data_IF_435804773998
#
_entry.id   IF_435804773998
#
_cell.length_a   1.000
_cell.length_b   1.000
_cell.length_c   1.000
_cell.angle_alpha   90.00
_cell.angle_beta   90.00
_cell.angle_gamma   90.00
#
_symmetry.space_group_name_H-M   'P 1'
#
loop_
_entity.id
_entity.type
_entity.pdbx_description
1 polymer ?
#
# COMPACT_ATOMS: atom_id res chain seq x y z
N UNK A 1 19.02 -10.14 8.16
CA UNK A 1 18.86 -8.57 7.59
C UNK A 1 17.29 -8.04 8.26
N UNK A 2 17.14 -6.85 8.82
CA UNK A 2 15.49 -6.67 8.87
C UNK A 2 15.54 -5.69 8.29
N UNK A 3 14.70 -4.95 7.50
CA UNK A 3 14.12 -3.21 7.19
C UNK A 3 14.07 -2.54 8.31
N UNK A 4 14.74 -1.48 7.66
CA UNK A 4 14.44 -0.43 8.65
C UNK A 4 13.37 0.52 9.34
N UNK A 5 12.83 0.64 10.34
CA UNK A 5 11.88 1.21 10.93
C UNK A 5 11.94 2.75 11.44
N UNK A 6 10.74 3.63 11.22
CA UNK A 6 10.51 4.46 11.35
C UNK A 6 11.23 5.94 10.38
N UNK A 7 11.99 5.41 9.40
CA UNK A 7 12.67 6.57 8.73
C UNK A 7 12.30 7.18 7.15
N UNK A 8 11.40 6.35 6.56
CA UNK A 8 11.05 5.96 5.29
C UNK A 8 10.01 7.62 5.10
N UNK A 9 10.27 7.77 3.96
CA UNK A 9 9.21 8.83 3.34
C UNK A 9 8.50 8.55 2.44
N UNK A 10 8.83 6.87 2.48
CA UNK A 10 8.47 6.52 0.73
C UNK A 10 9.01 5.34 1.05
N UNK A 11 7.87 4.07 0.70
CA UNK A 11 8.10 2.68 0.84
C UNK A 11 7.59 1.68 -0.92
N UNK A 12 8.42 1.46 -1.73
CA UNK A 12 7.93 0.98 -2.77
C UNK A 12 7.88 -0.94 -2.65
N UNK A 13 6.36 -1.43 -2.78
CA UNK A 13 5.87 -2.51 -2.62
C UNK A 13 5.85 -3.19 -4.00
N UNK A 14 7.03 -3.59 -5.11
CA UNK A 14 6.81 -3.90 -6.30
C UNK A 14 6.80 -5.73 -6.28
N UNK A 15 5.74 -5.95 -5.19
CA UNK A 15 5.81 -7.66 -5.60
C UNK A 15 4.78 -7.92 -6.32
N UNK A 16 4.67 -8.71 -7.50
CA UNK A 16 3.58 -9.39 -7.72
C UNK A 16 3.12 -10.95 -7.41
N UNK A 17 1.81 -11.45 -7.43
CA UNK A 17 0.67 -10.86 -7.42
C UNK A 17 0.37 -9.90 -6.34
N UNK A 18 0.82 -10.32 -5.08
CA UNK A 18 0.28 -8.89 -4.02
C UNK A 18 1.51 -9.06 -3.42
N UNK A 19 2.01 -7.54 -2.90
CA UNK A 19 2.55 -7.27 -1.76
C UNK A 19 2.24 -7.35 -0.23
N UNK A 20 1.24 -7.95 -0.61
CA UNK A 20 0.02 -7.81 1.41
C UNK A 20 0.98 -8.48 2.27
N UNK A 21 1.66 -9.97 2.32
CA UNK A 21 3.01 -9.52 3.57
C UNK A 21 3.35 -9.18 3.93
N UNK A 22 4.03 -8.10 3.34
CA UNK A 22 4.80 -7.04 3.37
C UNK A 22 4.70 -5.47 4.04
N UNK A 23 2.82 -5.51 3.92
CA UNK A 23 2.41 -4.39 4.56
C UNK A 23 2.91 -3.86 5.59
N UNK A 24 2.94 -4.46 7.11
CA UNK A 24 3.38 -4.34 7.81
C UNK A 24 4.44 -4.11 8.36
N UNK A 25 5.91 -4.34 7.53
CA UNK A 25 6.80 -3.83 7.37
C UNK A 25 7.12 -3.02 6.43
N UNK A 26 6.59 -2.33 5.26
CA UNK A 26 5.86 -0.84 5.61
C UNK A 26 5.82 0.14 6.13
N UNK A 27 4.83 -0.12 6.65
CA UNK A 27 4.15 0.57 8.00
C UNK A 27 5.17 1.12 8.32
N UNK A 28 5.55 -0.09 9.03
CA UNK A 28 6.53 0.45 10.14
C UNK A 28 8.08 0.80 10.03
N UNK A 29 8.33 0.67 8.40
CA UNK A 29 9.56 1.33 7.83
C UNK A 29 9.29 3.16 7.72
N UNK A 30 7.71 3.31 7.80
CA UNK A 30 7.51 4.82 7.42
C UNK A 30 7.82 5.70 8.97
N UNK A 31 8.32 7.27 8.44
CA UNK A 31 8.22 8.04 9.54
C UNK A 31 7.18 7.68 10.65
N UNK A 32 6.98 8.61 11.90
CA UNK A 32 6.12 8.73 12.85
C UNK A 32 5.15 9.75 11.93
N UNK A 33 5.13 10.44 11.12
CA UNK A 33 4.22 11.40 10.56
C UNK A 33 4.17 10.70 9.42
N UNK A 34 4.24 9.13 8.87
CA UNK A 34 3.75 8.84 7.29
C UNK A 34 4.32 8.96 6.82
N UNK A 35 4.51 8.99 5.36
CA UNK A 35 4.71 9.22 4.10
C UNK A 35 3.53 8.60 3.46
N UNK A 36 4.45 7.60 2.26
CA UNK A 36 3.33 6.90 0.89
C UNK A 36 4.14 5.63 0.93
N UNK A 37 2.89 4.67 0.14
CA UNK A 37 3.53 3.33 -0.02
C UNK A 37 3.24 3.41 -1.60
N UNK A 38 3.75 2.62 -2.28
CA UNK A 38 3.75 2.79 -3.35
C UNK A 38 3.60 1.06 -3.69
N UNK A 39 2.19 0.49 -4.00
CA UNK A 39 1.80 -0.75 -3.83
C UNK A 39 1.50 -1.49 -5.34
N UNK A 40 2.14 -2.28 -5.68
CA UNK A 40 2.05 -3.09 -6.72
C UNK A 40 0.51 -4.53 -6.54
N UNK A 41 -0.31 -4.64 -7.41
CA UNK A 41 -1.32 -5.46 -7.25
C UNK A 41 -1.75 -5.96 -8.82
N UNK A 42 -1.58 -7.34 -9.00
CA UNK A 42 -2.32 -8.34 -10.16
C UNK A 42 -4.02 -8.09 -9.76
N UNK A 43 -4.67 -7.63 -10.45
CA UNK A 43 -6.39 -7.32 -10.25
C UNK A 43 -7.35 -7.62 -11.44
N UNK A 44 -8.30 -8.60 -10.71
CA UNK A 44 -9.57 -8.47 -11.68
C UNK A 44 -9.95 -7.09 -12.38
N UNK A 45 -10.19 -7.17 -13.61
CA UNK A 45 -10.64 -5.48 -14.07
C UNK A 45 -12.15 -5.15 -12.83
N UNK A 46 -12.77 -6.31 -13.00
CA UNK A 46 -13.77 -5.97 -12.56
C UNK A 46 -13.63 -5.51 -10.39
N UNK A 47 -12.94 -5.65 -10.23
CA UNK A 47 -12.15 -5.97 -8.92
C UNK A 47 -11.54 -4.70 -8.55
N UNK A 48 -11.24 -3.61 -9.15
CA UNK A 48 -9.95 -2.68 -8.93
C UNK A 48 -10.44 -1.97 -7.94
N UNK A 49 -11.91 -1.39 -7.57
CA UNK A 49 -12.13 -0.36 -6.28
C UNK A 49 -12.39 -1.23 -5.44
N UNK A 50 -12.90 -2.83 -4.96
CA UNK A 50 -13.14 -3.68 -3.94
C UNK A 50 -11.41 -3.76 -3.85
N UNK A 51 -10.15 -4.15 -4.27
CA UNK A 51 -8.89 -3.74 -4.06
C UNK A 51 -8.33 -2.79 -3.55
N UNK A 52 -8.68 -1.45 -4.02
CA UNK A 52 -7.95 -0.85 -3.13
C UNK A 52 -9.02 0.10 -2.12
N UNK A 53 -9.86 -0.21 -1.89
CA UNK A 53 -11.00 -0.28 -0.66
C UNK A 53 -10.11 -1.21 0.44
N UNK A 54 -9.80 -2.67 0.24
CA UNK A 54 -9.43 -3.83 1.14
C UNK A 54 -7.79 -2.99 1.36
N UNK A 55 -7.02 -2.58 0.41
CA UNK A 55 -5.82 -1.70 0.68
C UNK A 55 -6.17 -0.66 1.76
N UNK A 56 -6.67 0.30 1.16
CA UNK A 56 -6.89 0.94 2.72
C UNK A 56 -7.23 0.62 3.85
N UNK A 57 -8.20 0.11 4.23
CA UNK A 57 -8.68 -0.23 5.10
C UNK A 57 -7.50 -1.60 6.13
N UNK A 58 -6.89 -2.43 4.87
CA UNK A 58 -6.14 -2.77 5.80
C UNK A 58 -4.64 -2.06 5.98
N UNK A 59 -3.83 -0.91 5.69
CA UNK A 59 -3.19 -0.20 6.10
C UNK A 59 -3.66 0.88 6.89
N UNK A 60 -4.80 1.18 7.22
CA UNK A 60 -5.45 1.76 8.40
C UNK A 60 -5.28 0.93 9.66
N UNK A 61 -5.79 -0.24 9.30
CA UNK A 61 -5.66 -1.28 10.17
C UNK A 61 -4.22 -1.57 11.20
N UNK A 62 -3.13 -2.09 10.29
CA UNK A 62 -2.00 -2.38 10.65
C UNK A 62 -1.30 -0.93 11.15
N UNK A 63 -1.64 0.39 10.90
CA UNK A 63 -1.13 1.55 10.90
C UNK A 63 -1.43 1.82 12.28
N UNK A 64 -3.12 1.70 12.80
CA UNK A 64 -3.29 1.60 14.37
C UNK A 64 -2.77 0.65 15.46
N UNK A 65 -3.12 -0.49 14.52
CA UNK A 65 -2.02 -1.64 15.69
C UNK A 65 -0.45 -1.28 15.96
N UNK A 66 0.10 -0.33 15.10
CA UNK A 66 1.30 -0.65 15.02
C UNK A 66 1.53 0.96 16.49
N UNK A 67 0.49 1.72 16.36
CA UNK A 67 0.01 2.26 17.24
C UNK A 67 0.03 4.15 16.80
N UNK A 68 0.19 3.76 15.31
CA UNK A 68 -0.12 5.19 14.66
C UNK A 68 -1.36 5.78 14.40
N UNK A 69 -1.49 6.91 14.46
CA UNK A 69 -3.33 7.72 14.17
C UNK A 69 -2.96 8.63 12.71
N UNK A 70 -2.62 8.07 11.57
CA UNK A 70 -2.52 8.89 10.36
C UNK A 70 -4.21 8.86 9.73
N UNK A 71 -4.25 9.31 8.84
CA UNK A 71 -5.14 9.68 8.07
C UNK A 71 -4.61 8.74 6.63
N UNK A 72 -5.06 7.83 6.21
CA UNK A 72 -4.80 6.94 5.14
C UNK A 72 -5.42 7.02 4.08
N UNK A 73 -5.35 7.40 2.60
CA UNK A 73 -5.46 7.81 1.22
C UNK A 73 -5.22 7.17 0.46
N UNK A 74 -6.18 7.08 -0.61
CA UNK A 74 -5.78 7.07 -2.19
C UNK A 74 -5.45 7.94 -2.76
N UNK A 75 -3.93 8.21 -3.14
CA UNK A 75 -3.49 9.54 -3.86
C UNK A 75 -3.46 9.31 -4.92
N UNK A 76 -3.22 8.04 -5.85
CA UNK A 76 -3.35 7.85 -6.60
C UNK A 76 -3.60 6.55 -7.39
N UNK A 77 -4.10 5.77 -8.77
CA UNK A 77 -4.05 4.18 -8.96
C UNK A 77 -3.63 4.56 -10.44
N UNK A 78 -2.79 3.92 -11.00
CA UNK A 78 -1.96 4.15 -11.80
C UNK A 78 -2.29 2.45 -12.73
N UNK A 79 -2.84 2.11 -13.67
CA UNK A 79 -3.38 1.22 -14.88
C UNK A 79 -2.42 0.55 -15.71
N UNK A 80 -1.16 0.28 -14.92
CA UNK A 80 0.36 -0.19 -15.54
C UNK A 80 0.26 -0.87 -17.06
N UNK A 81 -0.49 -2.29 -16.77
CA UNK A 81 -0.58 -3.15 -18.55
C UNK A 81 -1.51 -3.96 -17.67
N UNK A 82 -2.08 -4.93 -19.07
CA UNK A 82 -2.41 -6.18 -19.13
C UNK A 82 -1.14 -7.49 -18.76
N UNK A 83 -1.44 -7.66 -17.09
CA UNK A 83 -1.15 -8.80 -17.10
C UNK A 83 -1.48 -10.59 -17.74
N UNK A 84 -3.13 -10.74 -17.69
CA UNK A 84 -3.34 -11.69 -18.45
C UNK A 84 -5.00 -10.84 -18.79
N UNK A 85 -5.81 -12.01 -19.14
CA UNK A 85 -6.78 -11.48 -19.55
C UNK A 85 -7.97 -11.73 -18.43
N UNK A 86 -8.32 -10.11 -18.58
CA UNK A 86 -9.14 -9.70 -17.57
C UNK A 86 -8.48 -9.09 -15.96
N UNK A 87 -7.29 -9.45 -16.05
CA UNK A 87 -6.27 -9.06 -15.23
C UNK A 87 -5.21 -8.18 -15.21
N UNK A 88 -5.36 -6.99 -14.19
CA UNK A 88 -4.59 -5.93 -14.69
C UNK A 88 -3.48 -5.99 -13.29
N UNK A 89 -2.08 -5.30 -13.65
CA UNK A 89 -0.87 -4.76 -12.96
C UNK A 89 -1.69 -3.32 -12.43
N UNK A 90 -2.20 -3.52 -11.04
CA UNK A 90 -2.20 -1.88 -10.51
C UNK A 90 -1.14 -1.41 -10.04
N UNK A 91 -1.20 0.15 -9.96
CA UNK A 91 -0.27 0.39 -8.69
C UNK A 91 -0.86 1.68 -7.80
N UNK A 92 -0.88 1.65 -6.63
CA UNK A 92 -1.60 2.15 -5.68
C UNK A 92 -0.57 3.41 -4.85
N UNK A 93 -0.58 4.98 -5.46
CA UNK A 93 -0.01 5.35 -4.26
C UNK A 93 -0.71 5.68 -3.09
N UNK A 94 -0.39 5.04 -2.05
CA UNK A 94 -1.61 4.98 -0.39
C UNK A 94 -0.25 6.54 0.29
N UNK A 95 -1.40 7.69 0.68
CA UNK A 95 -0.68 8.93 1.07
C UNK A 95 -0.92 8.14 2.51
N UNK A 96 -0.14 8.29 3.01
CA UNK A 96 -0.10 8.20 5.23
C UNK A 96 0.21 9.35 5.88
N UNK A 97 -0.66 10.26 6.56
CA UNK A 97 -0.20 11.22 7.02
C UNK A 97 -0.90 11.27 8.64
N UNK A 98 -0.41 11.56 9.70
CA UNK A 98 -0.01 11.91 11.04
C UNK A 98 -1.18 13.07 10.99
N UNK A 99 -2.06 13.11 11.73
CA UNK A 99 -3.09 14.94 12.24
C UNK A 99 -1.86 15.65 12.93
#
# INVERSE_FOLDING_TARGET
MTAPKGIANRVCLGLLPTSEDSWATAVRALRSEGGMLHVHGNVKDSQESLWTAHLLKSIDEIARSEGHRWEVSIEHVERVKWYAPHIRHLVADVRCSSF
#
